data_IF_336439873206
#
_entry.id   IF_336439873206
#
_cell.length_a   1.000
_cell.length_b   1.000
_cell.length_c   1.000
_cell.angle_alpha   90.00
_cell.angle_beta   90.00
_cell.angle_gamma   90.00
#
_symmetry.space_group_name_H-M   'P 1'
#
loop_
_entity.id
_entity.type
_entity.pdbx_description
1 polymer ?
#
# COMPACT_ATOMS: atom_id res chain seq x y z
N UNK A 1 5.31 13.93 10.12
CA UNK A 1 4.62 12.92 8.60
C UNK A 1 3.55 11.73 9.32
N UNK A 2 2.46 12.15 8.99
CA UNK A 2 1.59 11.12 9.76
C UNK A 2 1.52 9.92 8.69
N UNK A 3 1.42 8.84 8.79
CA UNK A 3 1.16 7.76 7.90
C UNK A 3 0.03 7.64 8.49
N UNK A 4 -0.95 7.78 7.24
CA UNK A 4 -2.62 7.40 7.16
C UNK A 4 -2.84 6.07 7.69
N UNK A 5 -3.23 5.43 9.03
CA UNK A 5 -3.50 4.23 9.19
C UNK A 5 -5.26 3.91 8.79
N UNK A 6 -4.87 3.20 7.45
CA UNK A 6 -6.13 2.60 7.71
C UNK A 6 -6.49 1.34 7.20
N UNK A 7 -7.58 0.93 8.19
CA UNK A 7 -7.93 -0.84 8.08
C UNK A 7 -8.77 -0.89 7.22
N UNK A 8 -8.45 -2.31 6.12
CA UNK A 8 -9.30 -2.35 5.10
C UNK A 8 -9.58 -3.41 4.89
N UNK A 9 -10.67 -4.42 5.11
CA UNK A 9 -11.18 -5.46 4.96
C UNK A 9 -10.36 -6.68 5.86
N UNK A 10 -9.94 -6.04 6.89
CA UNK A 10 -9.28 -6.78 8.32
C UNK A 10 -7.78 -6.61 8.33
N UNK A 11 -7.00 -5.98 6.89
CA UNK A 11 -6.16 -5.60 6.95
C UNK A 11 -5.60 -4.23 7.13
N UNK A 12 -4.77 -3.72 8.09
CA UNK A 12 -3.81 -2.73 8.18
C UNK A 12 -3.34 -1.86 7.05
N UNK A 13 -3.58 -1.19 6.41
CA UNK A 13 -2.74 -0.61 5.38
C UNK A 13 -1.96 1.00 6.04
N UNK A 14 -0.79 0.92 5.70
CA UNK A 14 0.24 2.06 5.85
C UNK A 14 1.02 2.13 4.62
N UNK A 15 0.44 3.88 4.64
CA UNK A 15 1.34 4.32 3.69
C UNK A 15 2.27 5.44 3.60
N UNK A 16 3.57 5.58 3.08
CA UNK A 16 4.85 6.28 3.46
C UNK A 16 5.17 7.12 1.81
N UNK A 17 5.25 8.66 1.86
CA UNK A 17 6.22 9.08 0.97
C UNK A 17 7.36 8.98 1.34
N UNK A 18 8.26 9.43 0.38
CA UNK A 18 9.49 9.53 0.08
C UNK A 18 10.23 10.47 -1.01
N UNK A 19 10.39 11.56 -1.02
CA UNK A 19 11.26 12.76 -1.75
C UNK A 19 12.72 12.20 -2.11
N UNK A 20 12.52 12.28 -3.48
CA UNK A 20 14.12 11.73 -3.97
C UNK A 20 14.52 12.75 -4.78
N UNK A 21 14.99 13.46 -3.72
CA UNK A 21 15.79 14.80 -4.13
C UNK A 21 16.99 15.05 -5.64
N UNK A 22 17.05 13.40 -6.00
CA UNK A 22 18.28 13.57 -6.88
C UNK A 22 17.54 13.06 -8.49
N UNK A 23 16.27 12.48 -8.13
CA UNK A 23 15.44 12.28 -9.25
C UNK A 23 14.18 13.83 -9.23
N UNK A 24 13.94 14.71 -8.01
CA UNK A 24 13.13 15.75 -7.74
C UNK A 24 11.62 14.64 -8.24
N UNK A 25 11.25 13.14 -7.83
CA UNK A 25 10.18 12.05 -7.55
C UNK A 25 10.21 11.94 -6.30
N UNK A 26 8.39 11.48 -5.65
CA UNK A 26 8.02 11.63 -5.32
C UNK A 26 8.01 10.17 -4.77
N UNK A 27 8.49 8.72 -4.07
CA UNK A 27 8.43 7.56 -4.40
C UNK A 27 6.75 7.22 -3.22
N UNK A 28 6.44 6.59 -3.30
CA UNK A 28 4.94 5.73 -2.53
C UNK A 28 5.46 4.58 -2.00
N UNK A 29 5.22 4.24 -0.74
CA UNK A 29 5.48 2.71 -0.34
C UNK A 29 4.21 2.96 0.46
N UNK A 30 3.42 1.31 0.58
CA UNK A 30 2.45 1.20 0.84
C UNK A 30 3.31 -0.57 1.83
N UNK A 31 2.75 -0.35 2.74
CA UNK A 31 2.49 -1.80 3.37
C UNK A 31 1.51 -2.20 4.06
N UNK A 32 1.21 -3.45 4.03
CA UNK A 32 -0.21 -4.24 4.34
C UNK A 32 0.50 -5.25 5.74
N UNK A 33 -0.28 -4.76 6.99
CA UNK A 33 -0.21 -6.12 7.66
C UNK A 33 -1.45 -6.71 7.75
N UNK A 34 -1.94 -8.02 8.61
CA UNK A 34 -2.91 -9.14 8.43
C UNK A 34 -3.19 -8.74 9.84
N UNK A 35 -4.51 -8.97 10.46
CA UNK A 35 -5.07 -9.03 11.71
C UNK A 35 -4.55 -9.05 12.75
N UNK A 36 -3.19 -9.81 12.49
CA UNK A 36 -1.86 -10.43 13.45
C UNK A 36 -1.29 -9.11 13.99
N UNK A 37 -0.78 -8.13 12.87
CA UNK A 37 0.16 -7.31 12.70
C UNK A 37 1.48 -7.56 11.95
N UNK A 38 0.98 -8.98 11.09
CA UNK A 38 2.41 -9.33 10.60
C UNK A 38 2.18 -9.18 8.87
N UNK A 39 3.70 -8.12 9.03
CA UNK A 39 3.87 -7.70 7.67
C UNK A 39 2.98 -8.98 6.48
N UNK A 40 2.28 -8.87 5.69
CA UNK A 40 2.12 -9.72 4.00
C UNK A 40 2.88 -8.95 3.20
N UNK A 41 2.63 -8.33 2.88
CA UNK A 41 3.14 -7.31 1.97
C UNK A 41 3.25 -5.53 2.16
N UNK A 42 4.82 -5.59 1.61
CA UNK A 42 5.43 -4.53 1.31
C UNK A 42 6.11 -4.33 0.09
N UNK A 43 5.97 -2.81 -0.53
CA UNK A 43 6.08 -2.62 -1.80
C UNK A 43 6.28 -1.21 -2.07
N UNK A 44 7.03 -0.76 -3.27
CA UNK A 44 7.07 0.79 -4.08
C UNK A 44 6.10 0.72 -5.05
N UNK A 45 5.49 1.83 -5.14
CA UNK A 45 4.73 2.59 -6.41
C UNK A 45 5.92 2.98 -7.16
N UNK A 46 5.66 3.11 -8.30
CA UNK A 46 6.18 4.31 -9.59
C UNK A 46 6.56 5.17 -8.79
N UNK A 47 7.44 6.04 -8.86
CA UNK A 47 7.88 7.64 -8.66
C UNK A 47 7.45 8.47 -9.39
N UNK A 48 6.55 9.16 -9.05
CA UNK A 48 5.38 10.39 -9.31
C UNK A 48 5.87 11.77 -8.47
N UNK A 49 5.90 12.44 -10.00
CA UNK A 49 5.93 13.90 -10.00
C UNK A 49 5.61 14.99 -8.66
N UNK A 50 4.55 14.31 -8.13
CA UNK A 50 3.87 14.72 -6.99
C UNK A 50 3.80 13.72 -5.52
N UNK A 51 3.79 14.32 -4.18
CA UNK A 51 3.42 13.63 -3.26
C UNK A 51 2.07 12.85 -2.93
N UNK A 52 1.07 13.63 -3.22
CA UNK A 52 0.01 13.03 -3.22
C UNK A 52 -0.62 12.21 -3.99
N UNK A 53 0.58 12.06 -5.41
CA UNK A 53 -0.32 11.16 -6.09
C UNK A 53 0.49 9.89 -5.74
N UNK A 54 1.67 10.11 -5.29
CA UNK A 54 2.43 9.39 -4.96
C UNK A 54 1.84 8.34 -3.62
N UNK A 55 1.18 8.94 -2.96
CA UNK A 55 -0.08 8.50 -1.39
C UNK A 55 -0.97 7.87 -1.90
N UNK A 56 -1.17 8.20 -3.23
CA UNK A 56 -2.83 7.86 -3.68
C UNK A 56 -2.78 7.03 -4.32
N UNK A 57 -1.58 6.25 -5.00
CA UNK A 57 -0.84 5.31 -5.83
C UNK A 57 -0.88 4.16 -5.27
N UNK A 58 0.14 4.49 -4.03
CA UNK A 58 0.18 3.40 -2.77
C UNK A 58 -0.92 2.85 -2.12
N UNK A 59 -1.49 3.81 -1.80
CA UNK A 59 -3.10 3.79 -1.32
C UNK A 59 -3.99 2.29 -2.06
N UNK A 60 -4.31 2.91 -3.63
CA UNK A 60 -4.78 2.00 -4.36
C UNK A 60 -4.20 0.63 -4.65
N UNK A 61 -2.69 0.69 -5.13
CA UNK A 61 -2.25 -0.92 -5.05
C UNK A 61 -2.38 -1.44 -3.69
N UNK A 62 -2.23 -0.76 -2.55
CA UNK A 62 -2.38 -1.61 -1.41
C UNK A 62 -3.66 -2.53 -1.47
N UNK A 63 -5.28 -1.58 -1.34
CA UNK A 63 -6.28 -2.04 -1.68
C UNK A 63 -6.25 -2.99 -3.18
N UNK A 64 -5.98 -2.68 -4.22
CA UNK A 64 -6.37 -3.60 -5.29
C UNK A 64 -5.09 -4.85 -4.84
N UNK A 65 -4.15 -5.26 -4.27
CA UNK A 65 -3.80 -6.53 -3.75
C UNK A 65 -4.71 -7.14 -2.42
N UNK A 66 -5.22 -6.53 -1.46
CA UNK A 66 -5.85 -6.96 -0.26
C UNK A 66 -7.18 -7.53 -1.18
N UNK A 67 -7.53 -6.52 -2.23
CA UNK A 67 -8.97 -7.02 -2.89
C UNK A 67 -8.53 -8.83 -3.88
N UNK A 68 -7.53 -8.60 -4.27
CA UNK A 68 -6.59 -10.09 -4.92
C UNK A 68 -6.65 -11.24 -4.05
N UNK A 69 -5.85 -10.34 -2.84
CA UNK A 69 -5.76 -11.62 -1.87
C UNK A 69 -7.45 -12.36 -1.24
N UNK A 70 -8.34 -11.29 -1.09
CA UNK A 70 -9.31 -11.60 -0.45
C UNK A 70 -10.04 -12.52 -1.16
N UNK A 71 -9.72 -12.65 -2.65
CA UNK A 71 -10.60 -13.36 -3.68
C UNK A 71 -9.64 -14.36 -3.66
N UNK A 72 -8.63 -14.84 -3.12
CA UNK A 72 -7.88 -16.20 -3.36
C UNK A 72 -8.33 -16.57 -2.13
N UNK A 73 -8.65 -15.82 -0.49
CA UNK A 73 -9.40 -16.39 -0.01
C UNK A 73 -10.58 -16.91 0.17
N UNK A 74 -11.30 -16.37 -0.74
CA UNK A 74 -12.81 -16.51 -1.07
C UNK A 74 -12.95 -17.55 -2.10
N UNK A 75 -11.86 -18.27 -2.51
CA UNK A 75 -11.55 -19.61 -3.43
C UNK A 75 -11.88 -20.77 -2.37
N UNK A 76 -12.44 -21.14 -2.59
CA UNK A 76 -13.23 -22.50 -1.97
C UNK A 76 -12.46 -23.70 -3.45
N UNK A 77 -11.89 -24.49 -3.51
CA UNK A 77 -11.43 -25.28 -4.18
C UNK A 77 -12.49 -26.26 -4.60
N UNK A 78 -12.26 -26.42 -6.40
CA UNK A 78 -13.30 -26.64 -6.89
C UNK A 78 -12.45 -27.85 -7.57
#
# INVERSE_FOLDING_TARGET
>A
MNAEQGTYKGYNIFISTEHDDTLDVWNGRYRILDKSGKVVLESLVPPLDDESKAEESANVEARAWIDGDSDKLSGTPQ
#
